data_IF_908311675642
#
_entry.id   IF_908311675642
#
_cell.length_a   1.000
_cell.length_b   1.000
_cell.length_c   1.000
_cell.angle_alpha   90.00
_cell.angle_beta   90.00
_cell.angle_gamma   90.00
#
_symmetry.space_group_name_H-M   'P 1'
#
loop_
_entity.id
_entity.type
_entity.pdbx_description
1 polymer ?
#
# COMPACT_ATOMS: atom_id res chain seq x y z
N UNK A 1 -9.24 8.06 -9.93
CA UNK A 1 -8.45 8.81 -11.29
C UNK A 1 -7.16 9.01 -10.23
N UNK A 2 -5.74 8.83 -10.63
CA UNK A 2 -4.42 9.12 -10.39
C UNK A 2 -3.69 9.82 -11.02
N UNK A 3 -2.58 11.01 -11.07
CA UNK A 3 -1.48 11.07 -11.90
C UNK A 3 -0.69 11.09 -11.01
N UNK A 4 0.33 11.39 -11.37
CA UNK A 4 1.85 11.42 -10.54
C UNK A 4 2.80 11.66 -11.75
N UNK A 5 3.79 12.36 -11.04
CA UNK A 5 5.09 13.04 -11.62
C UNK A 5 6.15 12.86 -11.03
N UNK A 6 7.40 12.07 -11.58
CA UNK A 6 8.53 11.26 -10.75
C UNK A 6 9.40 11.81 -11.44
N UNK A 7 10.34 11.95 -10.54
CA UNK A 7 11.72 12.55 -11.32
C UNK A 7 12.62 11.44 -10.44
N UNK A 8 13.28 10.79 -10.81
CA UNK A 8 14.27 9.71 -9.83
C UNK A 8 15.70 9.83 -10.64
N UNK A 9 16.53 9.96 -9.81
CA UNK A 9 18.31 10.01 -9.83
C UNK A 9 18.59 8.85 -9.01
N UNK A 10 19.08 7.65 -10.17
CA UNK A 10 18.76 6.51 -9.04
C UNK A 10 20.88 6.29 -8.59
N UNK A 11 21.52 7.52 -9.06
CA UNK A 11 22.81 7.78 -8.69
C UNK A 11 23.48 9.53 -8.30
N UNK A 12 22.99 9.89 -7.40
CA UNK A 12 22.77 11.19 -7.09
C UNK A 12 24.03 11.62 -6.61
N UNK A 13 24.85 11.98 -7.59
CA UNK A 13 26.35 12.79 -8.20
C UNK A 13 27.15 11.48 -7.64
N UNK A 14 26.88 10.32 -8.08
CA UNK A 14 28.00 9.66 -8.07
C UNK A 14 27.77 8.71 -6.82
N UNK A 15 26.80 8.78 -5.68
CA UNK A 15 26.98 8.41 -4.52
C UNK A 15 26.40 7.38 -3.98
N UNK A 16 25.87 6.31 -4.81
CA UNK A 16 25.44 5.45 -4.77
C UNK A 16 23.90 5.23 -3.90
N UNK A 17 23.31 6.77 -3.76
CA UNK A 17 22.53 6.81 -3.59
C UNK A 17 21.36 7.33 -4.52
N UNK A 18 20.24 6.87 -4.35
CA UNK A 18 18.87 7.79 -5.04
C UNK A 18 18.52 8.97 -4.67
N UNK A 19 17.68 9.74 -5.29
CA UNK A 19 17.49 10.86 -5.14
C UNK A 19 16.01 11.06 -6.14
N UNK A 20 14.90 11.16 -5.26
CA UNK A 20 13.46 11.05 -5.96
C UNK A 20 12.84 12.29 -5.45
N UNK A 21 12.01 12.60 -6.72
CA UNK A 21 10.74 14.31 -6.35
C UNK A 21 9.45 13.70 -6.85
N UNK A 22 8.64 13.41 -5.98
CA UNK A 22 7.53 12.95 -7.01
C UNK A 22 6.30 13.87 -6.22
N UNK A 23 5.34 14.10 -7.38
CA UNK A 23 4.00 15.16 -7.48
C UNK A 23 2.96 13.83 -7.81
N UNK A 24 2.05 13.99 -6.99
CA UNK A 24 0.80 12.71 -6.80
C UNK A 24 -0.75 14.10 -6.96
N UNK A 25 -1.62 13.63 -7.70
CA UNK A 25 -2.99 14.23 -7.85
C UNK A 25 -3.89 13.17 -7.74
N UNK A 26 -4.50 12.77 -6.63
CA UNK A 26 -5.65 11.62 -6.76
C UNK A 26 -6.95 11.89 -6.14
N UNK A 27 -7.54 11.43 -7.18
CA UNK A 27 -9.28 11.41 -6.76
C UNK A 27 -10.14 10.11 -6.35
N UNK A 28 -10.24 9.50 -5.46
CA UNK A 28 -10.83 8.85 -4.78
C UNK A 28 -12.39 9.10 -4.52
N UNK A 29 -13.07 8.65 -5.35
CA UNK A 29 -14.52 8.88 -5.19
C UNK A 29 -15.30 7.56 -5.11
N UNK A 30 -15.70 7.12 -3.73
CA UNK A 30 -16.53 6.46 -3.14
C UNK A 30 -17.64 6.62 -2.40
N UNK A 31 -18.42 7.54 -2.49
CA UNK A 31 -19.53 7.73 -2.48
C UNK A 31 -20.51 7.27 -2.20
N UNK A 32 -21.16 6.11 -3.36
CA UNK A 32 -21.72 5.39 -3.33
C UNK A 32 -21.79 4.44 -2.04
N UNK A 33 -20.36 3.65 -2.12
CA UNK A 33 -20.13 2.15 -1.90
C UNK A 33 -19.31 2.43 -0.05
N UNK A 34 -18.86 4.04 0.32
CA UNK A 34 -18.36 4.24 1.03
C UNK A 34 -18.82 5.49 1.85
N UNK A 35 -19.40 6.39 1.49
CA UNK A 35 -19.91 7.57 1.35
C UNK A 35 -18.96 8.78 1.90
N UNK A 36 -17.75 8.50 1.37
CA UNK A 36 -17.09 9.30 0.95
C UNK A 36 -15.86 9.78 -0.40
N UNK A 37 -15.85 10.83 -0.25
CA UNK A 37 -15.07 11.25 -1.87
C UNK A 37 -13.60 12.11 -1.24
N UNK A 38 -12.44 11.81 -1.89
CA UNK A 38 -11.07 12.13 -0.93
C UNK A 38 -10.74 12.80 -2.48
N UNK A 39 -10.43 14.15 -2.56
CA UNK A 39 -9.28 14.59 -3.47
C UNK A 39 -7.71 14.81 -2.81
N UNK A 40 -6.98 14.53 -3.01
CA UNK A 40 -5.77 14.82 -2.77
C UNK A 40 -4.31 14.65 -3.30
N UNK A 41 -3.77 15.98 -3.05
CA UNK A 41 -2.86 16.19 -3.89
C UNK A 41 -1.26 16.61 -3.10
N UNK A 42 -0.07 16.21 -3.37
CA UNK A 42 1.16 16.39 -2.45
C UNK A 42 1.98 15.62 -3.15
N UNK A 43 3.21 16.32 -2.41
CA UNK A 43 4.46 16.53 -2.99
C UNK A 43 5.63 15.29 -1.96
N UNK A 44 6.50 14.33 -2.64
CA UNK A 44 7.83 13.74 -1.73
C UNK A 44 8.93 14.11 -2.35
N UNK A 45 9.49 13.81 -1.28
CA UNK A 45 11.21 13.63 -1.36
C UNK A 45 11.42 12.73 -1.11
N UNK A 46 12.26 11.87 -1.30
CA UNK A 46 12.65 10.32 -1.15
C UNK A 46 14.25 10.28 -1.30
N UNK A 47 15.24 9.56 -0.61
CA UNK A 47 16.50 8.84 -0.89
C UNK A 47 16.31 7.90 -0.20
N UNK A 48 17.37 6.80 -1.32
CA UNK A 48 17.27 5.02 -1.12
C UNK A 48 18.43 5.07 -1.33
N UNK A 49 19.04 3.91 -0.37
CA UNK A 49 20.30 3.83 -0.95
C UNK A 49 20.95 2.15 -0.20
N UNK A 50 21.35 0.80 -0.58
CA UNK A 50 21.65 -0.31 -0.41
C UNK A 50 22.42 -0.48 0.99
N UNK A 51 22.21 -0.67 2.34
CA UNK A 51 22.75 -0.54 3.50
C UNK A 51 23.96 -1.49 3.27
N UNK A 52 23.86 -2.79 2.94
CA UNK A 52 24.10 -3.90 2.80
C UNK A 52 23.45 -5.16 1.63
N UNK A 53 24.14 -6.35 1.11
CA UNK A 53 24.02 -6.65 -0.18
C UNK A 53 22.50 -7.10 0.13
N UNK A 54 21.16 -6.63 -1.54
CA UNK A 54 20.06 -6.86 -1.28
C UNK A 54 18.94 -6.41 -0.17
N UNK A 55 19.53 -5.38 0.64
CA UNK A 55 19.01 -4.45 1.95
C UNK A 55 19.18 -3.31 1.87
N UNK A 56 17.92 -2.84 0.97
CA UNK A 56 17.83 -1.77 0.71
C UNK A 56 16.62 -0.68 1.81
N UNK A 57 17.29 0.45 1.85
CA UNK A 57 16.35 1.47 2.63
C UNK A 57 16.27 3.09 2.03
N UNK A 58 15.10 3.26 1.77
CA UNK A 58 14.11 4.40 1.34
C UNK A 58 13.83 5.15 2.37
N UNK A 59 14.02 6.41 2.54
CA UNK A 59 13.68 7.50 3.60
C UNK A 59 13.38 8.44 2.83
N UNK A 60 11.92 9.21 3.43
CA UNK A 60 11.60 10.16 2.68
C UNK A 60 10.84 11.33 3.34
N UNK A 61 10.42 12.40 2.85
CA UNK A 61 9.07 13.57 3.40
C UNK A 61 8.17 13.46 2.44
N UNK A 62 6.77 13.22 2.89
CA UNK A 62 5.81 13.53 1.89
C UNK A 62 4.62 14.37 2.84
N UNK A 63 4.41 15.59 1.64
CA UNK A 63 3.35 16.45 2.16
C UNK A 63 2.10 16.21 1.52
N UNK A 64 0.81 16.11 1.89
CA UNK A 64 -0.31 16.28 0.99
C UNK A 64 -1.64 17.10 1.51
N UNK A 65 -2.33 17.76 0.99
CA UNK A 65 -3.73 18.62 0.57
C UNK A 65 -4.75 17.51 0.53
N UNK A 66 -5.20 17.59 1.36
CA UNK A 66 -6.45 16.34 1.28
C UNK A 66 -7.99 16.91 1.36
N UNK A 67 -8.94 17.34 0.42
CA UNK A 67 -10.13 17.33 0.43
C UNK A 67 -10.86 16.39 0.65
N UNK A 68 -11.67 16.34 1.41
CA UNK A 68 -12.78 15.10 2.07
C UNK A 68 -13.91 15.65 1.92
N UNK A 69 -14.84 14.92 1.62
CA UNK A 69 -16.72 15.37 1.06
C UNK A 69 -16.82 13.81 1.74
N UNK A 70 -18.42 14.14 2.19
CA UNK A 70 -19.01 12.70 2.54
C UNK A 70 -20.83 13.33 1.86
N UNK A 71 -21.23 12.06 1.73
CA UNK A 71 -22.73 11.50 1.05
C UNK A 71 -23.47 12.58 2.08
N UNK A 72 -24.70 13.03 1.43
CA UNK A 72 -25.52 13.23 2.21
C UNK A 72 -26.05 12.17 3.34
N UNK A 73 -26.38 10.97 2.82
CA UNK A 73 -27.08 10.03 3.62
C UNK A 73 -25.86 9.13 4.58
N UNK A 74 -24.68 9.69 4.08
CA UNK A 74 -23.38 9.43 5.23
C UNK A 74 -24.04 9.18 6.43
N UNK A 75 -23.08 8.33 7.62
CA UNK A 75 -23.56 8.50 9.24
C UNK A 75 -23.07 9.51 9.67
N UNK A 76 -23.33 9.70 10.78
CA UNK A 76 -23.01 11.40 11.68
C UNK A 76 -21.38 11.56 11.99
N UNK A 77 -20.91 10.09 12.19
CA UNK A 77 -19.77 10.03 12.06
C UNK A 77 -18.62 10.30 11.18
N UNK A 78 -19.10 10.10 9.86
CA UNK A 78 -18.57 10.52 8.68
C UNK A 78 -18.56 11.61 8.44
N UNK A 79 -19.96 12.31 8.51
CA UNK A 79 -20.22 14.02 8.13
C UNK A 79 -19.42 14.49 8.94
N UNK A 80 -18.72 14.19 10.47
CA UNK A 80 -17.82 14.80 10.95
C UNK A 80 -16.57 15.21 10.81
N UNK A 81 -16.03 14.19 9.74
CA UNK A 81 -14.93 13.79 9.23
C UNK A 81 -14.90 15.29 7.88
N UNK A 82 -15.72 15.63 7.14
CA UNK A 82 -15.58 16.47 6.03
C UNK A 82 -14.62 17.63 6.54
N UNK A 83 -13.60 18.07 5.52
CA UNK A 83 -12.46 19.18 5.99
C UNK A 83 -11.53 19.03 4.66
N UNK A 84 -11.03 20.28 5.30
CA UNK A 84 -9.32 19.77 4.37
C UNK A 84 -8.11 20.03 5.42
N UNK A 85 -7.54 18.80 4.98
CA UNK A 85 -6.52 18.73 5.45
C UNK A 85 -5.14 18.71 5.19
N UNK A 86 -4.03 19.21 5.87
CA UNK A 86 -2.63 19.22 5.68
C UNK A 86 -2.02 17.91 6.33
N UNK A 87 -1.54 16.99 5.85
CA UNK A 87 -0.63 15.78 6.26
C UNK A 87 0.51 15.62 5.84
N UNK A 88 1.85 15.56 6.81
CA UNK A 88 3.04 15.81 6.49
C UNK A 88 3.82 14.62 7.31
N UNK A 89 4.46 13.55 6.43
CA UNK A 89 4.66 12.20 6.99
C UNK A 89 6.34 12.13 6.62
N UNK A 90 6.81 11.39 7.63
CA UNK A 90 8.57 10.89 7.59
C UNK A 90 8.37 9.35 7.42
N UNK A 91 8.21 9.41 6.15
CA UNK A 91 8.26 8.08 5.59
C UNK A 91 9.61 7.22 5.41
N UNK A 92 9.60 6.11 5.61
CA UNK A 92 11.02 4.64 5.49
C UNK A 92 10.41 3.38 5.23
N UNK A 93 11.27 2.73 4.30
CA UNK A 93 10.92 1.30 4.10
C UNK A 93 12.26 0.84 3.93
N UNK A 94 12.35 -0.55 4.42
CA UNK A 94 13.09 -1.66 4.47
C UNK A 94 12.54 -2.64 3.19
N UNK A 95 13.55 -3.01 2.50
CA UNK A 95 13.04 -3.92 1.56
C UNK A 95 14.41 -5.11 1.55
N UNK A 96 14.34 -6.08 1.71
CA UNK A 96 14.72 -6.79 1.69
C UNK A 96 14.67 -8.25 0.69
N UNK A 97 15.75 -8.20 -0.25
CA UNK A 97 15.26 -9.12 -1.58
C UNK A 97 16.03 -10.23 -1.62
N UNK A 98 16.17 -11.38 -1.24
CA UNK A 98 16.59 -12.94 -1.42
C UNK A 98 16.45 -13.58 -2.79
N UNK A 99 15.39 -13.05 -3.70
CA UNK A 99 14.92 -13.61 -4.68
C UNK A 99 15.85 -13.90 -5.85
N UNK A 100 15.46 -15.23 -6.18
CA UNK A 100 16.98 -15.40 -7.41
C UNK A 100 16.88 -14.74 -8.42
N UNK A 101 15.83 -14.75 -8.82
CA UNK A 101 15.90 -13.31 -9.83
C UNK A 101 14.58 -12.27 -10.05
N UNK A 102 14.40 -11.09 -10.22
CA UNK A 102 13.33 -10.28 -10.03
C UNK A 102 11.90 -10.53 -10.99
N UNK A 103 12.21 -11.15 -12.04
CA UNK A 103 10.96 -12.02 -12.91
C UNK A 103 11.38 -13.06 -12.77
N UNK A 104 9.94 -13.88 -12.82
CA UNK A 104 9.60 -15.38 -13.18
C UNK A 104 10.14 -15.60 -12.18
N UNK A 105 10.46 -15.52 -10.68
CA UNK A 105 10.96 -15.60 -9.15
C UNK A 105 10.61 -17.10 -9.09
N UNK A 106 11.80 -18.14 -9.07
CA UNK A 106 11.46 -19.23 -8.58
C UNK A 106 11.80 -20.00 -7.13
N UNK A 107 13.06 -19.41 -6.59
CA UNK A 107 13.16 -19.62 -4.91
C UNK A 107 14.16 -18.34 -4.24
N UNK A 108 13.55 -18.07 -3.03
CA UNK A 108 13.65 -17.14 -2.22
C UNK A 108 12.66 -16.55 -1.82
N UNK A 109 13.23 -15.35 -1.37
CA UNK A 109 12.00 -14.62 -0.72
C UNK A 109 12.17 -12.77 -0.53
N UNK A 110 11.19 -11.99 -0.43
CA UNK A 110 11.13 -10.79 -0.48
C UNK A 110 10.57 -10.07 1.15
N UNK A 111 11.10 -9.54 1.82
CA UNK A 111 10.32 -8.92 3.11
C UNK A 111 10.54 -7.54 3.04
N UNK A 112 9.64 -6.75 3.06
CA UNK A 112 9.38 -5.38 2.95
C UNK A 112 8.53 -4.88 4.39
N UNK A 113 9.37 -3.79 4.94
CA UNK A 113 8.24 -3.25 5.87
C UNK A 113 8.81 -1.68 5.71
N UNK A 114 7.13 -0.86 5.69
CA UNK A 114 7.08 0.11 5.93
C UNK A 114 6.39 1.18 6.64
N UNK A 115 6.92 2.14 6.90
CA UNK A 115 6.13 3.28 8.18
C UNK A 115 6.09 4.63 7.41
N UNK A 116 5.01 5.02 8.00
CA UNK A 116 5.04 6.73 7.62
C UNK A 116 4.24 7.19 9.25
N UNK A 117 5.33 8.24 9.66
CA UNK A 117 5.25 8.41 10.57
C UNK A 117 4.91 10.08 10.71
N UNK A 118 3.74 10.46 11.42
CA UNK A 118 2.77 11.99 11.25
C UNK A 118 4.18 13.08 11.47
N UNK A 119 4.19 13.79 11.49
CA UNK A 119 5.02 15.46 11.34
C UNK A 119 3.99 16.02 11.47
N UNK A 120 3.17 17.01 10.91
CA UNK A 120 1.97 17.43 10.83
C UNK A 120 0.80 16.68 10.14
N UNK A 121 -0.27 16.76 11.41
CA UNK A 121 -1.45 16.29 10.80
C UNK A 121 -2.38 16.22 12.12
N UNK A 122 -4.09 16.28 11.76
CA UNK A 122 -4.81 16.05 12.52
C UNK A 122 -5.13 14.82 13.27
N UNK A 123 -5.45 13.79 12.63
CA UNK A 123 -5.49 12.64 13.17
C UNK A 123 -4.11 11.64 13.49
N UNK A 124 -2.66 12.47 13.44
CA UNK A 124 -1.40 11.80 14.09
C UNK A 124 -0.94 10.17 14.09
N UNK A 125 -1.77 9.64 12.68
CA UNK A 125 -2.16 8.36 12.80
C UNK A 125 -0.44 7.65 12.13
N UNK A 126 0.20 6.90 13.02
CA UNK A 126 0.86 6.41 12.15
C UNK A 126 0.46 4.91 12.10
N UNK A 127 1.46 4.82 10.28
CA UNK A 127 0.84 3.66 9.38
C UNK A 127 1.96 2.72 9.41
N UNK A 128 1.46 1.47 9.44
CA UNK A 128 2.60 0.10 9.29
C UNK A 128 1.99 -0.30 8.54
N UNK A 129 3.35 -0.93 7.85
CA UNK A 129 2.93 -2.12 6.02
C UNK A 129 3.96 -3.12 6.22
N UNK A 130 3.44 -4.15 6.29
CA UNK A 130 4.56 -5.50 6.44
C UNK A 130 4.09 -6.16 5.27
N UNK A 131 4.71 -6.33 3.85
CA UNK A 131 4.82 -7.55 3.35
C UNK A 131 5.59 -8.65 3.15
N UNK A 132 5.70 -9.78 3.21
CA UNK A 132 6.41 -10.93 2.84
C UNK A 132 5.72 -11.74 2.14
N UNK A 133 6.88 -12.38 0.95
CA UNK A 133 6.50 -13.57 0.31
C UNK A 133 7.64 -14.33 0.05
N UNK A 134 7.78 -15.36 -0.10
CA UNK A 134 8.27 -16.70 -0.53
C UNK A 134 8.33 -17.49 -1.31
N UNK A 135 8.87 -18.20 -1.99
CA UNK A 135 8.39 -18.59 -3.91
C UNK A 135 9.75 -19.82 -2.99
N UNK A 136 8.58 -20.75 -3.39
CA UNK A 136 9.51 -22.36 -3.29
C UNK A 136 9.19 -23.21 -4.89
N UNK A 137 10.41 -23.65 -5.45
CA UNK A 137 10.23 -24.21 -6.35
C UNK A 137 10.23 -26.02 -5.94
N UNK A 138 8.92 -26.07 -6.07
CA UNK A 138 8.52 -27.58 -5.86
C UNK A 138 8.32 -28.65 -6.97
N UNK A 139 9.09 -29.55 -7.47
CA UNK A 139 9.06 -30.33 -8.73
C UNK A 139 9.35 -29.44 -9.76
N UNK A 140 10.19 -29.80 -10.92
CA UNK A 140 10.31 -29.33 -12.49
C UNK A 140 9.19 -28.12 -12.66
N UNK A 141 9.54 -27.22 -12.26
CA UNK A 141 8.27 -25.66 -12.79
C UNK A 141 7.24 -25.30 -11.81
N UNK A 142 6.98 -26.22 -11.21
CA UNK A 142 6.09 -25.85 -10.04
C UNK A 142 6.32 -25.11 -8.93
N UNK A 143 6.18 -23.89 -9.02
CA UNK A 143 6.52 -22.96 -7.80
C UNK A 143 5.37 -22.46 -6.99
N UNK A 144 5.63 -22.70 -5.77
CA UNK A 144 4.92 -22.53 -4.46
C UNK A 144 5.08 -21.01 -4.59
N UNK A 145 3.83 -20.42 -4.06
CA UNK A 145 4.49 -18.62 -3.75
C UNK A 145 3.47 -18.59 -2.17
N UNK A 146 4.05 -18.36 -0.93
CA UNK A 146 3.38 -17.94 0.44
C UNK A 146 3.60 -16.31 0.01
N UNK A 147 2.32 -15.97 0.24
CA UNK A 147 2.95 -14.46 1.25
C UNK A 147 1.82 -14.12 2.35
N UNK A 148 2.49 -13.10 3.22
CA UNK A 148 1.84 -12.22 4.56
C UNK A 148 1.93 -10.90 4.06
N UNK A 149 0.50 -10.51 4.25
CA UNK A 149 0.10 -9.15 4.65
C UNK A 149 -0.55 -9.00 5.41
N UNK A 150 1.03 -7.71 6.45
CA UNK A 150 0.00 -7.33 7.31
C UNK A 150 -0.08 -5.41 7.35
N UNK A 151 -1.28 -4.52 7.99
CA UNK A 151 -1.07 -3.15 8.01
C UNK A 151 -1.84 -3.11 9.08
N UNK A 152 -1.42 -2.05 9.89
CA UNK A 152 -1.86 -0.93 10.81
C UNK A 152 -1.76 0.35 10.88
N UNK A 153 -2.66 0.84 11.17
CA UNK A 153 -2.95 2.59 11.46
C UNK A 153 -3.29 2.90 12.75
N UNK A 154 -2.69 3.62 13.48
CA UNK A 154 -2.93 3.48 15.18
C UNK A 154 -2.58 5.11 15.26
N UNK A 155 -3.54 5.77 15.93
CA UNK A 155 -3.71 7.29 16.36
C UNK A 155 -2.59 7.51 17.73
N UNK A 156 -1.97 8.38 17.20
CA UNK A 156 -0.80 8.72 18.80
C UNK A 156 -1.49 9.64 19.25
N UNK A 157 -2.03 10.25 19.02
CA UNK A 157 -2.88 11.42 20.26
C UNK A 157 -4.54 10.89 20.88
N UNK A 158 -4.63 9.92 20.30
CA UNK A 158 -5.94 9.14 20.74
C UNK A 158 -7.11 9.96 19.84
N UNK A 159 -7.01 10.77 18.86
CA UNK A 159 -8.15 10.79 18.02
C UNK A 159 -8.33 9.78 17.08
N UNK A 160 -9.73 9.96 16.27
CA UNK A 160 -9.98 8.90 15.72
C UNK A 160 -8.80 9.12 14.39
N UNK A 161 -9.25 8.42 13.60
CA UNK A 161 -8.20 8.19 12.55
C UNK A 161 -9.57 8.18 11.29
N UNK A 162 -8.48 9.25 10.47
CA UNK A 162 -9.58 9.65 9.18
C UNK A 162 -10.04 8.81 8.36
N UNK A 163 -10.73 8.83 7.77
CA UNK A 163 -11.48 7.38 6.56
C UNK A 163 -10.43 6.83 5.63
N UNK A 164 -10.13 8.07 4.77
CA UNK A 164 -8.88 8.26 3.70
C UNK A 164 -7.50 7.34 4.46
N UNK A 165 -7.29 7.37 6.15
CA UNK A 165 -6.06 7.13 6.58
C UNK A 165 -6.71 5.53 7.19
N UNK A 166 -7.70 5.38 7.10
CA UNK A 166 -8.52 3.20 7.21
C UNK A 166 -8.10 2.49 6.55
N UNK A 167 -7.65 1.47 6.68
CA UNK A 167 -6.93 0.61 5.65
C UNK A 167 -8.56 -0.28 5.49
N UNK A 168 -8.82 -0.71 4.76
CA UNK A 168 -8.99 -1.63 3.59
C UNK A 168 -8.26 -2.55 2.92
N UNK A 169 -8.28 -3.67 2.56
CA UNK A 169 -7.57 -5.12 2.22
C UNK A 169 -7.75 -4.89 1.13
N UNK A 170 -6.49 -4.86 0.50
CA UNK A 170 -6.77 -4.83 -1.03
C UNK A 170 -6.98 -6.38 -2.06
N UNK A 171 -7.86 -5.79 -2.80
CA UNK A 171 -7.95 -6.88 -3.86
C UNK A 171 -6.83 -7.90 -3.87
N UNK A 172 -5.96 -7.45 -4.54
CA UNK A 172 -4.71 -8.22 -4.73
C UNK A 172 -4.31 -9.46 -3.36
N UNK A 173 -4.63 -8.64 -2.30
CA UNK A 173 -4.50 -9.64 -1.31
C UNK A 173 -5.59 -10.34 -0.57
N UNK A 174 -6.52 -10.27 -1.69
CA UNK A 174 -7.82 -11.52 -0.89
C UNK A 174 -8.51 -11.87 -2.89
N UNK A 175 -8.47 -12.92 -2.79
CA UNK A 175 -8.92 -13.22 -4.26
C UNK A 175 -10.94 -13.54 -3.83
N UNK A 176 -11.32 -13.47 -4.75
CA UNK A 176 -12.75 -13.87 -4.67
C UNK A 176 -13.75 -13.02 -3.48
N UNK A 177 -13.41 -11.81 -3.25
CA UNK A 177 -14.03 -11.03 -2.63
C UNK A 177 -14.19 -9.76 -2.90
N UNK A 178 -14.80 -8.57 -3.56
CA UNK A 178 -15.22 -7.33 -3.76
C UNK A 178 -14.17 -6.34 -2.83
N UNK A 179 -13.30 -5.93 -4.05
CA UNK A 179 -12.67 -4.81 -3.13
C UNK A 179 -13.12 -3.80 -2.27
N UNK A 180 -12.64 -3.69 -1.45
CA UNK A 180 -13.09 -2.77 0.09
C UNK A 180 -14.46 -3.18 1.13
N UNK A 181 -15.42 -3.91 0.28
CA UNK A 181 -16.07 -5.00 1.09
C UNK A 181 -15.85 -5.65 2.00
N UNK A 182 -14.88 -5.61 2.84
CA UNK A 182 -14.45 -6.51 3.73
C UNK A 182 -13.93 -5.35 5.23
N UNK A 183 -14.81 -5.97 6.06
CA UNK A 183 -14.49 -5.11 7.24
C UNK A 183 -15.34 -4.43 7.91
N UNK A 184 -15.48 -3.64 9.27
CA UNK A 184 -16.21 -2.92 9.86
C UNK A 184 -17.48 -1.88 9.12
N UNK A 185 -18.54 -1.54 9.14
CA UNK A 185 -19.63 -0.85 8.12
C UNK A 185 -19.90 0.44 9.62
N UNK A 186 -20.64 1.52 9.20
CA UNK A 186 -20.93 2.64 9.94
C UNK A 186 -22.20 2.56 9.06
N UNK A 187 -23.46 2.26 9.62
CA UNK A 187 -24.92 2.01 8.79
C UNK A 187 -24.68 1.23 7.84
N UNK A 188 -24.60 1.49 6.47
CA UNK A 188 -24.88 0.62 5.27
C UNK A 188 -22.96 0.89 4.48
N UNK A 189 -22.34 1.69 5.08
CA UNK A 189 -21.14 2.40 4.57
C UNK A 189 -19.78 1.53 5.24
N UNK A 190 -19.33 0.85 4.09
CA UNK A 190 -17.03 0.44 5.04
C UNK A 190 -16.74 1.33 5.21
N UNK A 191 -16.67 1.38 6.62
CA UNK A 191 -15.10 2.44 7.03
C UNK A 191 -13.85 1.90 7.30
N UNK A 192 -13.75 0.78 6.44
CA UNK A 192 -12.10 0.34 7.00
C UNK A 192 -11.92 -0.11 8.25
N UNK A 193 -11.07 -0.81 8.33
CA UNK A 193 -10.24 -0.91 9.84
C UNK A 193 -8.98 -0.50 9.92
N UNK A 194 -8.58 -0.49 11.78
CA UNK A 194 -7.72 -0.18 11.94
C UNK A 194 -6.00 -1.23 11.71
N UNK A 195 -6.49 -2.27 11.70
CA UNK A 195 -5.65 -3.39 11.14
C UNK A 195 -6.28 -4.34 9.80
N UNK A 196 -5.28 -4.65 9.45
CA UNK A 196 -5.58 -5.12 7.97
C UNK A 196 -4.45 -6.66 7.65
N UNK A 197 -4.88 -7.80 7.67
CA UNK A 197 -3.97 -8.68 7.52
C UNK A 197 -4.77 -9.80 6.45
N UNK A 198 -3.58 -10.25 5.72
CA UNK A 198 -3.49 -11.70 4.91
C UNK A 198 -2.88 -12.18 3.97
N UNK A 199 -3.05 -14.05 4.36
CA UNK A 199 -2.22 -15.05 4.04
C UNK A 199 -2.71 -15.62 2.57
N UNK A 200 -1.79 -15.61 1.97
CA UNK A 200 -1.85 -16.02 0.76
C UNK A 200 -0.83 -17.35 0.22
N UNK A 201 -1.71 -18.84 -0.31
CA UNK A 201 -0.77 -19.93 -0.98
C UNK A 201 -1.04 -20.02 -2.20
N UNK A 202 -0.31 -19.64 -3.01
CA UNK A 202 -0.63 -20.37 -5.03
C UNK A 202 0.44 -20.83 -5.47
N UNK A 203 0.29 -22.13 -6.09
CA UNK A 203 0.89 -22.65 -7.19
C UNK A 203 1.04 -22.82 -8.37
N UNK A 204 1.93 -22.27 -9.15
CA UNK A 204 1.71 -22.55 -10.67
C UNK A 204 1.65 -24.13 -10.90
N UNK A 205 1.23 -24.29 -11.80
CA UNK A 205 0.34 -25.86 -12.40
C UNK A 205 1.50 -26.01 -13.52
N UNK A 206 2.18 -27.07 -13.59
CA UNK A 206 2.95 -27.20 -14.61
C UNK A 206 1.98 -27.72 -16.15
N UNK A 207 2.06 -27.23 -17.14
CA UNK A 207 0.90 -27.63 -18.46
C UNK A 207 1.12 -29.06 -18.33
N UNK A 208 -0.36 -29.30 -17.82
CA UNK A 208 -0.20 -30.99 -17.79
C UNK A 208 -0.91 -31.32 -19.21
N UNK A 209 -1.59 -30.34 -19.63
CA UNK A 209 -2.12 -30.60 -21.01
C UNK A 209 -1.57 -29.47 -22.60
N UNK A 210 -0.39 -30.01 -23.02
CA UNK A 210 -0.53 -29.73 -24.09
C UNK A 210 -1.27 -29.66 -25.30
N UNK A 211 -2.46 -29.77 -25.32
CA UNK A 211 -3.13 -29.62 -26.52
C UNK A 211 -4.17 -28.48 -25.92
N UNK A 212 -4.65 -27.91 -25.11
CA UNK A 212 -4.80 -26.74 -24.61
C UNK A 212 -4.42 -25.23 -24.94
N UNK A 213 -3.09 -25.53 -25.53
CA UNK A 213 -2.50 -24.48 -26.30
C UNK A 213 -3.15 -23.75 -28.22
N UNK A 214 -3.54 -24.96 -28.29
CA UNK A 214 -3.58 -24.66 -29.62
C UNK A 214 -5.45 -24.49 -30.29
N UNK A 215 -6.09 -24.44 -28.91
CA UNK A 215 -7.23 -23.52 -29.18
C UNK A 215 -7.65 -22.20 -29.71
N UNK A 216 -7.22 -21.86 -30.87
CA UNK A 216 -7.53 -20.21 -31.29
C UNK A 216 -9.43 -20.20 -31.19
#
# INVERSE_FOLDING_TARGET
VRGNFDLNNPNYKGSNRSLGISLESSVTDNLTDYGYKSNKTGFSIESGYEIFDNFFMNTGVSTYFETLKTDATASTNLKKQKGNYIDTFFNYTFDYDQRNQKFQTTNGYRSTFSQNIPLISESYSLKNRYDFTKYIEWLNENIITLSFFSASSNSLNGNNIKLSERLFLPSKKLRGFESGKIGPKDNSDFIGGNYSMAINASSTLPQVLPSLQNSD
#
